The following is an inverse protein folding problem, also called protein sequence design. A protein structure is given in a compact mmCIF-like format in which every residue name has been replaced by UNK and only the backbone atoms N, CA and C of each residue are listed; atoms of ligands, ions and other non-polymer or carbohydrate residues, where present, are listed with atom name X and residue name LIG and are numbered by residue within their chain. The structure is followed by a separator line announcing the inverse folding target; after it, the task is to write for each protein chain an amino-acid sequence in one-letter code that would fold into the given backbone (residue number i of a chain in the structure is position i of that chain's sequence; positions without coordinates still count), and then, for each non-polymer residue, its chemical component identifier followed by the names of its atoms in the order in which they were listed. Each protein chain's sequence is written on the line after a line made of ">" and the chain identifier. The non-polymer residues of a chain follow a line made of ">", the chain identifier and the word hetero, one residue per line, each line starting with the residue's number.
data_IF_574567070960
#
_entry.id   IF_574567070960
#
_cell.length_a   1.000
_cell.length_b   1.000
_cell.length_c   1.000
_cell.angle_alpha   90.00
_cell.angle_beta   90.00
_cell.angle_gamma   90.00
#
_symmetry.space_group_name_H-M   'P 1'
#
loop_
_entity.id
_entity.type
_entity.pdbx_description
1 polymer ?
#
# COMPACT_ATOMS: atom_id res chain seq x y z
N UNK A 1 -16.79 5.28 -5.17
CA UNK A 1 -15.58 5.05 -5.16
C UNK A 1 -15.08 3.87 -6.44
N UNK A 2 -14.21 4.37 -7.20
CA UNK A 2 -14.50 3.33 -8.51
C UNK A 2 -14.30 1.53 -8.23
N UNK A 3 -13.74 0.87 -8.95
CA UNK A 3 -13.28 -0.41 -8.29
C UNK A 3 -11.57 -0.21 -8.86
N UNK A 4 -10.82 -0.83 -8.29
CA UNK A 4 -9.94 -1.46 -9.22
C UNK A 4 -9.36 -1.96 -10.57
N UNK A 5 -9.67 -1.53 -11.58
CA UNK A 5 -10.08 -2.25 -13.13
C UNK A 5 -8.58 -2.05 -13.45
N UNK A 6 -7.95 -2.95 -14.64
CA UNK A 6 -7.35 -2.89 -15.61
C UNK A 6 -7.66 -1.67 -16.95
N UNK A 7 -7.00 -1.91 -17.20
CA UNK A 7 -6.96 -1.05 -18.99
C UNK A 7 -7.79 -2.02 -19.71
N UNK A 8 -8.25 -3.25 -19.67
CA UNK A 8 -9.50 -4.23 -20.02
C UNK A 8 -10.18 -4.60 -19.07
N UNK A 9 -10.49 -3.61 -17.93
CA UNK A 9 -11.67 -4.11 -17.16
C UNK A 9 -12.10 -4.96 -16.07
N UNK A 10 -11.15 -5.55 -16.10
CA UNK A 10 -10.43 -7.09 -15.19
C UNK A 10 -10.07 -6.00 -13.54
N UNK A 11 -10.98 -6.93 -12.74
CA UNK A 11 -10.63 -6.29 -11.57
C UNK A 11 -9.55 -6.42 -10.87
N UNK A 12 -8.74 -5.85 -10.49
CA UNK A 12 -7.38 -5.97 -9.89
C UNK A 12 -7.56 -6.59 -8.36
N UNK A 13 -8.30 -7.54 -7.82
CA UNK A 13 -8.27 -8.31 -6.85
C UNK A 13 -7.14 -7.79 -5.93
N UNK A 14 -5.78 -8.31 -5.79
CA UNK A 14 -4.68 -7.91 -5.48
C UNK A 14 -4.52 -6.83 -4.32
N UNK A 15 -4.75 -5.65 -4.86
CA UNK A 15 -5.23 -4.00 -4.77
C UNK A 15 -5.77 -4.39 -3.45
N UNK A 16 -7.08 -4.68 -3.87
CA UNK A 16 -8.11 -4.54 -2.35
C UNK A 16 -7.34 -5.64 -1.02
N UNK A 17 -6.78 -6.61 -1.47
CA UNK A 17 -5.99 -7.71 -0.76
C UNK A 17 -4.89 -7.01 -0.25
N UNK A 18 -4.11 -6.11 -0.61
CA UNK A 18 -3.21 -5.60 0.14
C UNK A 18 -3.57 -4.42 1.20
N UNK A 19 -4.61 -3.61 0.44
CA UNK A 19 -5.08 -2.50 1.01
C UNK A 19 -5.50 -3.37 2.60
N UNK A 20 -6.40 -4.55 2.15
CA UNK A 20 -7.02 -5.16 3.50
C UNK A 20 -6.29 -5.31 4.56
N UNK A 21 -5.26 -6.19 4.06
CA UNK A 21 -3.91 -6.37 4.67
C UNK A 21 -2.60 -5.18 5.40
N UNK A 22 -3.19 -3.86 5.01
CA UNK A 22 -2.31 -3.10 5.35
C UNK A 22 -0.63 -3.52 4.95
N UNK A 23 -0.89 -3.55 3.37
CA UNK A 23 0.75 -3.63 3.23
C UNK A 23 0.49 -3.11 1.70
N UNK A 24 1.75 -3.10 1.25
CA UNK A 24 2.04 -2.52 -0.18
C UNK A 24 1.13 -3.16 -1.20
N UNK A 25 0.80 -1.83 -2.07
CA UNK A 25 0.04 -2.72 -2.95
C UNK A 25 1.06 -3.00 -4.71
N UNK A 26 2.36 -1.93 -4.24
CA UNK A 26 3.44 -2.80 -5.20
C UNK A 26 2.72 -2.15 -6.72
N UNK A 27 3.68 -2.40 -7.85
CA UNK A 27 3.10 -1.85 -9.14
C UNK A 27 1.79 -1.76 -9.65
N UNK A 28 1.03 -0.53 -10.16
CA UNK A 28 -0.18 -0.41 -10.15
C UNK A 28 -0.26 0.18 -11.88
N UNK A 29 0.75 -0.04 -12.31
CA UNK A 29 0.76 1.14 -13.86
C UNK A 29 -0.08 0.55 -14.87
N UNK A 30 -0.77 -0.96 -14.29
CA UNK A 30 -1.89 -1.29 -15.46
C UNK A 30 -3.30 -1.15 -14.93
N UNK A 31 -3.33 -0.32 -13.92
CA UNK A 31 -4.87 -0.03 -13.29
C UNK A 31 -5.21 1.60 -14.85
N UNK A 32 -6.51 1.44 -14.72
CA UNK A 32 -7.14 2.47 -16.09
C UNK A 32 -6.89 3.57 -15.15
N UNK A 33 -7.16 3.30 -13.80
CA UNK A 33 -7.12 4.68 -13.07
C UNK A 33 -6.12 4.45 -11.71
N UNK A 34 -5.07 4.63 -11.53
CA UNK A 34 -4.16 4.61 -10.50
C UNK A 34 -5.15 5.32 -9.31
N UNK A 35 -5.30 6.64 -9.19
CA UNK A 35 -5.85 7.24 -8.39
C UNK A 35 -7.05 6.34 -7.23
N UNK A 36 -7.95 5.65 -7.55
CA UNK A 36 -8.48 4.75 -7.17
C UNK A 36 -7.79 3.94 -5.91
N UNK A 37 -6.51 3.80 -5.95
CA UNK A 37 -6.28 3.09 -5.00
C UNK A 37 -5.77 3.59 -3.69
N UNK A 38 -5.53 4.76 -3.87
CA UNK A 38 -5.43 5.74 -2.96
C UNK A 38 -6.87 6.04 -2.06
N UNK A 39 -7.87 6.14 -2.64
CA UNK A 39 -9.80 6.38 -2.33
C UNK A 39 -10.03 5.45 -1.63
N UNK A 40 -9.56 4.13 -2.62
CA UNK A 40 -10.17 3.14 -1.32
C UNK A 40 -9.01 2.57 -0.16
N UNK A 41 -8.26 3.01 -0.29
CA UNK A 41 -7.01 2.85 0.85
C UNK A 41 -7.76 3.92 1.76
N UNK A 42 -8.00 5.26 1.97
CA UNK A 42 -8.56 6.26 2.31
C UNK A 42 -10.17 6.01 3.51
N UNK A 43 -10.83 5.00 2.54
CA UNK A 43 -12.09 4.55 2.91
C UNK A 43 -11.65 3.27 3.75
N UNK A 44 -11.07 2.84 3.40
CA UNK A 44 -10.84 1.14 3.90
C UNK A 44 -9.89 1.68 5.44
N UNK A 45 -8.73 2.23 5.75
CA UNK A 45 -8.01 3.00 6.63
C UNK A 45 -8.53 4.05 7.42
N UNK A 46 -8.94 4.58 6.84
CA UNK A 46 -8.95 6.35 6.94
C UNK A 46 -8.10 7.11 6.86
N UNK A 47 -7.63 8.27 6.70
CA UNK A 47 -6.82 9.35 6.23
C UNK A 47 -5.88 9.14 7.07
N UNK A 48 -5.40 8.89 8.53
CA UNK A 48 -4.32 8.86 9.29
C UNK A 48 -3.34 7.94 9.15
N UNK A 49 -2.98 7.85 8.00
CA UNK A 49 -1.58 7.12 7.25
C UNK A 49 -1.06 6.46 8.44
N UNK A 50 -1.43 5.20 8.28
CA UNK A 50 -0.56 3.99 9.37
C UNK A 50 0.68 3.66 8.35
N UNK A 51 1.87 4.57 8.09
CA UNK A 51 2.61 4.44 7.20
C UNK A 51 3.42 3.17 8.15
N UNK A 52 3.08 2.19 8.22
CA UNK A 52 4.20 0.63 8.09
C UNK A 52 5.30 1.02 7.38
N UNK A 53 6.15 1.94 7.95
CA UNK A 53 7.29 2.21 7.12
C UNK A 53 8.38 0.86 8.09
N UNK A 54 8.50 0.59 7.72
CA UNK A 54 10.06 -0.72 8.42
C UNK A 54 11.00 0.15 8.34
N UNK A 55 10.86 0.90 9.46
CA UNK A 55 11.76 1.53 10.41
C UNK A 55 12.33 0.10 11.53
N UNK A 56 12.98 -0.68 10.79
CA UNK A 56 13.53 -1.27 11.60
C UNK A 56 14.13 -0.02 13.41
N UNK A 57 13.68 -0.38 14.13
CA UNK A 57 13.88 0.13 15.32
C UNK A 57 15.60 0.76 15.56
N UNK A 58 15.79 1.84 15.58
CA UNK A 58 17.17 2.39 15.51
C UNK A 58 18.24 1.53 16.28
N UNK A 59 17.91 0.70 17.54
CA UNK A 59 18.22 0.36 18.12
C UNK A 59 19.19 -0.90 17.45
N UNK A 60 18.49 -1.60 16.63
CA UNK A 60 19.41 -2.42 15.93
C UNK A 60 19.80 -2.10 14.78
N UNK A 61 19.88 -1.00 14.09
CA UNK A 61 20.81 -0.11 13.30
C UNK A 61 22.50 -0.04 14.08
N UNK A 62 22.81 0.40 15.67
CA UNK A 62 23.30 0.57 16.01
C UNK A 62 23.87 -0.42 16.98
N UNK A 63 23.85 -1.66 16.58
CA UNK A 63 24.36 -2.56 17.49
C UNK A 63 25.83 -3.10 16.30
N UNK A 64 26.89 -2.57 16.50
CA UNK A 64 28.11 -2.63 16.11
C UNK A 64 28.94 -2.05 15.12
N UNK A 65 28.85 -0.32 15.89
CA UNK A 65 29.37 0.90 15.55
C UNK A 65 30.32 0.84 16.73
N UNK A 66 30.15 -0.01 18.05
CA UNK A 66 31.38 0.42 18.74
C UNK A 66 32.46 -0.54 18.90
N UNK A 67 33.13 -1.05 18.11
CA UNK A 67 34.26 -1.87 17.88
C UNK A 67 35.37 -1.21 17.05
#
# INVERSE_FOLDING_TARGET
>A
PDMPKTRSGKIMRRVLASISNRRDVGDVTTLANPDVVEQIREMVQGKDAVVSKEETPEDIARFGQNE
#
